data_IF_322420739179
#
_entry.id   IF_322420739179
#
_cell.length_a   1.000
_cell.length_b   1.000
_cell.length_c   1.000
_cell.angle_alpha   90.00
_cell.angle_beta   90.00
_cell.angle_gamma   90.00
#
_symmetry.space_group_name_H-M   'P 1'
#
loop_
_entity.id
_entity.type
_entity.pdbx_description
1 polymer ?
#
# COMPACT_ATOMS: atom_id res chain seq x y z
N UNK A 1 8.95 18.71 -21.30
CA UNK A 1 8.80 18.28 -19.80
C UNK A 1 8.78 20.06 -19.63
N UNK A 2 7.80 20.50 -18.18
CA UNK A 2 7.51 21.55 -17.29
C UNK A 2 9.03 21.80 -16.37
N UNK A 3 9.83 22.56 -16.69
CA UNK A 3 10.32 23.06 -15.88
C UNK A 3 10.17 23.86 -14.51
N UNK A 4 10.11 23.32 -13.04
CA UNK A 4 9.93 24.56 -11.94
C UNK A 4 10.96 25.22 -11.99
N UNK A 5 11.38 26.00 -12.17
CA UNK A 5 12.21 27.25 -11.35
C UNK A 5 11.83 28.09 -9.98
N UNK A 6 12.61 27.53 -9.11
CA UNK A 6 12.43 27.89 -7.73
C UNK A 6 13.58 28.78 -7.10
N UNK A 7 13.33 30.32 -7.13
CA UNK A 7 14.18 31.72 -6.68
C UNK A 7 14.38 32.74 -7.48
N UNK A 8 15.00 33.89 -6.57
CA UNK A 8 15.17 35.01 -7.77
C UNK A 8 16.44 34.68 -8.07
N UNK A 9 17.21 35.24 -9.05
CA UNK A 9 18.79 35.68 -9.27
C UNK A 9 19.79 34.65 -9.79
N UNK A 10 20.88 34.07 -9.19
CA UNK A 10 21.93 33.46 -9.47
C UNK A 10 21.91 32.11 -9.39
N UNK A 11 20.91 31.68 -8.37
CA UNK A 11 20.33 29.99 -7.36
C UNK A 11 18.91 29.80 -8.10
N UNK A 12 18.99 29.56 -9.59
CA UNK A 12 17.83 28.80 -10.27
C UNK A 12 18.05 27.56 -9.98
N UNK A 13 17.06 26.84 -9.26
CA UNK A 13 16.85 25.39 -8.98
C UNK A 13 15.85 24.84 -10.47
N UNK A 14 16.34 24.16 -11.03
CA UNK A 14 15.85 23.35 -12.37
C UNK A 14 15.56 22.06 -12.05
N UNK A 15 14.51 22.17 -11.53
CA UNK A 15 13.57 20.90 -10.97
C UNK A 15 12.70 20.02 -12.37
N UNK A 16 12.88 19.21 -12.75
CA UNK A 16 11.93 18.57 -13.25
C UNK A 16 10.26 18.08 -12.50
N UNK A 17 9.16 17.88 -13.44
CA UNK A 17 8.03 17.08 -12.71
C UNK A 17 8.17 16.25 -12.18
N UNK A 18 9.49 14.99 -12.37
CA UNK A 18 9.31 13.65 -12.19
C UNK A 18 10.33 14.03 -10.93
N UNK A 19 11.17 15.21 -10.49
CA UNK A 19 11.98 15.66 -9.53
C UNK A 19 10.84 15.94 -8.47
N UNK A 20 9.68 16.87 -8.67
CA UNK A 20 8.64 17.57 -7.89
C UNK A 20 8.16 16.32 -7.00
N UNK A 21 7.94 15.42 -7.72
CA UNK A 21 6.53 14.13 -7.57
C UNK A 21 7.77 13.27 -6.66
N UNK A 22 9.18 13.09 -6.88
CA UNK A 22 10.10 12.79 -5.84
C UNK A 22 10.28 13.33 -4.55
N UNK A 23 10.28 14.36 -4.44
CA UNK A 23 10.46 15.42 -3.43
C UNK A 23 9.01 15.63 -2.63
N UNK A 24 8.10 15.24 -3.43
CA UNK A 24 6.72 15.32 -2.64
C UNK A 24 6.67 14.32 -2.01
N UNK A 25 6.61 13.09 -2.76
CA UNK A 25 6.63 11.56 -1.89
C UNK A 25 7.62 11.47 -0.60
N UNK A 26 9.06 11.77 -0.71
CA UNK A 26 9.86 11.87 0.21
C UNK A 26 9.25 12.56 1.35
N UNK A 27 8.80 14.60 0.81
CA UNK A 27 8.46 15.20 1.96
C UNK A 27 7.89 14.53 3.29
N UNK A 28 6.95 13.58 2.97
CA UNK A 28 5.99 13.45 3.95
C UNK A 28 6.00 11.54 4.01
N UNK A 29 6.76 10.76 3.31
CA UNK A 29 6.82 9.61 3.40
C UNK A 29 7.82 10.01 4.57
N UNK A 30 8.63 10.76 4.70
CA UNK A 30 9.56 11.61 5.65
C UNK A 30 11.25 10.98 5.58
N UNK A 31 11.08 9.60 4.88
CA UNK A 31 12.67 8.72 4.39
C UNK A 31 12.29 8.12 4.05
N UNK A 32 13.66 8.07 2.65
CA UNK A 32 13.80 6.80 1.72
C UNK A 32 15.31 6.07 2.14
N UNK A 33 15.33 5.03 1.35
CA UNK A 33 16.39 4.57 0.90
C UNK A 33 16.92 4.86 -0.12
N UNK A 34 18.05 4.46 -0.59
CA UNK A 34 18.80 4.65 -1.72
C UNK A 34 18.08 3.54 -3.15
N UNK A 35 18.23 2.69 -2.74
CA UNK A 35 17.00 2.05 -3.39
C UNK A 35 15.70 2.38 -4.16
N UNK A 36 14.91 3.14 -2.99
CA UNK A 36 13.94 4.00 -3.34
C UNK A 36 14.29 4.57 -4.72
N UNK A 37 15.21 5.64 -4.61
CA UNK A 37 15.87 6.24 -5.28
C UNK A 37 15.49 5.62 -6.65
N UNK A 38 16.58 4.33 -6.25
CA UNK A 38 16.84 3.84 -7.33
C UNK A 38 15.41 3.23 -8.49
N UNK A 39 14.28 2.57 -7.62
CA UNK A 39 13.26 2.41 -7.99
C UNK A 39 12.50 3.45 -9.08
N UNK A 40 12.40 4.54 -7.87
CA UNK A 40 11.85 5.59 -8.74
C UNK A 40 12.34 6.47 -10.10
N UNK A 41 13.97 6.32 -9.81
CA UNK A 41 14.30 7.07 -11.05
C UNK A 41 14.72 6.08 -12.36
N UNK A 42 14.80 4.81 -11.80
CA UNK A 42 15.29 3.83 -12.98
C UNK A 42 16.64 4.03 -12.74
N UNK A 43 17.27 4.03 -13.70
CA UNK A 43 18.79 3.51 -13.73
C UNK A 43 19.74 4.07 -12.80
N UNK A 44 20.85 2.95 -12.94
CA UNK A 44 22.19 3.16 -11.71
C UNK A 44 22.62 4.41 -11.12
N UNK A 45 22.73 4.87 -12.35
CA UNK A 45 23.70 6.52 -12.14
C UNK A 45 22.96 7.84 -12.11
N UNK A 46 21.97 8.35 -12.62
CA UNK A 46 21.17 8.97 -12.72
C UNK A 46 20.19 9.22 -11.33
N UNK A 47 20.16 8.34 -10.68
CA UNK A 47 19.22 8.70 -9.13
C UNK A 47 20.54 9.19 -8.41
N UNK A 48 21.65 8.79 -8.39
CA UNK A 48 22.69 9.09 -7.72
C UNK A 48 22.91 10.92 -7.71
N UNK A 49 23.29 11.21 -9.26
CA UNK A 49 23.41 12.49 -9.79
C UNK A 49 22.17 13.30 -9.36
N UNK A 50 20.95 13.17 -9.58
CA UNK A 50 19.92 13.96 -8.70
C UNK A 50 19.82 13.31 -7.10
N UNK A 51 19.79 12.90 -6.67
CA UNK A 51 20.29 12.91 -5.28
C UNK A 51 21.33 13.88 -4.23
N UNK A 52 22.41 13.68 -4.69
CA UNK A 52 23.73 14.45 -4.68
C UNK A 52 23.02 15.89 -5.13
N UNK A 53 22.06 16.20 -6.27
CA UNK A 53 22.06 17.74 -6.82
C UNK A 53 21.33 17.84 -5.87
N UNK A 54 19.94 17.32 -5.48
CA UNK A 54 19.16 18.03 -4.22
C UNK A 54 20.02 18.06 -2.77
N UNK A 55 20.94 17.49 -2.62
CA UNK A 55 21.75 17.62 -1.34
C UNK A 55 22.63 18.53 -1.20
N UNK A 56 23.08 19.17 -2.59
CA UNK A 56 23.77 20.68 -2.97
C UNK A 56 22.88 21.96 -2.58
N UNK A 57 21.47 21.53 -3.04
CA UNK A 57 20.20 22.61 -3.05
C UNK A 57 19.50 22.33 -1.71
N UNK A 58 20.07 21.74 -0.65
CA UNK A 58 19.54 21.32 0.64
C UNK A 58 18.23 21.01 0.85
N UNK A 59 18.11 20.61 0.17
CA UNK A 59 16.58 19.42 -0.08
C UNK A 59 16.46 18.41 0.21
N UNK A 60 17.49 17.63 0.12
CA UNK A 60 17.59 16.63 0.87
C UNK A 60 18.67 16.66 1.74
N UNK A 61 18.50 15.93 3.02
CA UNK A 61 19.84 14.97 3.66
C UNK A 61 20.40 13.26 3.30
N UNK A 62 21.29 13.13 3.22
CA UNK A 62 21.95 11.98 2.67
C UNK A 62 22.88 11.43 3.96
N UNK A 63 22.36 9.91 4.58
CA UNK A 63 22.89 9.57 5.68
C UNK A 63 23.04 7.93 5.86
N UNK A 64 24.03 7.05 5.58
CA UNK A 64 24.06 5.63 6.37
C UNK A 64 22.33 4.95 5.01
N UNK A 65 22.75 5.08 3.59
CA UNK A 65 22.17 4.80 2.49
C UNK A 65 20.57 5.15 2.79
N UNK A 66 20.37 6.41 3.45
CA UNK A 66 18.74 7.01 3.75
C UNK A 66 18.93 8.72 2.88
N UNK A 67 17.55 8.96 2.60
CA UNK A 67 17.53 10.12 2.08
C UNK A 67 16.49 10.76 3.29
N UNK A 68 16.60 11.69 3.35
CA UNK A 68 15.57 12.36 4.05
C UNK A 68 15.50 13.74 3.64
N UNK A 69 14.17 14.42 3.84
CA UNK A 69 13.61 15.50 3.10
C UNK A 69 14.20 16.82 4.67
N UNK A 70 15.08 17.97 3.95
CA UNK A 70 15.19 18.76 4.66
C UNK A 70 14.13 19.83 5.09
N UNK A 71 14.09 20.56 6.72
CA UNK A 71 13.08 21.52 6.78
C UNK A 71 12.50 22.56 5.53
N UNK A 72 13.75 22.89 4.89
CA UNK A 72 13.90 23.69 3.64
C UNK A 72 13.06 23.01 2.71
N UNK A 73 12.91 21.74 2.30
CA UNK A 73 12.33 21.14 1.52
C UNK A 73 11.00 21.10 1.55
N UNK A 74 10.46 20.77 3.05
CA UNK A 74 9.03 20.54 3.71
C UNK A 74 8.25 22.11 3.61
N UNK A 75 8.94 23.60 3.90
CA UNK A 75 9.27 24.51 3.71
C UNK A 75 8.30 24.85 2.38
N UNK A 76 9.22 24.32 1.38
CA UNK A 76 8.82 24.89 0.20
C UNK A 76 8.27 24.47 -0.68
N UNK A 77 7.88 22.66 -0.32
CA UNK A 77 6.81 22.52 -1.06
C UNK A 77 4.90 22.29 -0.08
N UNK A 78 4.87 22.44 1.43
CA UNK A 78 4.10 22.76 2.00
C UNK A 78 3.77 23.95 2.41
N UNK A 79 4.24 25.19 2.33
CA UNK A 79 3.66 26.28 3.19
C UNK A 79 4.28 26.54 4.61
N UNK A 80 5.23 25.13 5.43
CA UNK A 80 5.49 25.51 7.28
C UNK A 80 5.33 24.18 7.10
N UNK A 81 6.49 23.84 7.89
CA UNK A 81 6.21 22.72 8.88
C UNK A 81 7.61 21.61 9.26
N UNK A 82 7.88 21.78 10.49
CA UNK A 82 9.35 21.12 10.94
C UNK A 82 9.25 19.20 10.62
N UNK A 83 10.38 19.19 9.81
CA UNK A 83 10.32 17.21 9.98
C UNK A 83 10.81 17.21 10.82
N UNK A 84 10.15 15.93 11.87
CA UNK A 84 10.79 15.48 12.88
C UNK A 84 11.86 14.37 12.43
N UNK A 85 13.00 14.09 12.56
CA UNK A 85 14.05 12.86 12.22
C UNK A 85 13.30 11.76 12.38
N UNK A 86 12.55 11.06 11.51
CA UNK A 86 11.99 9.71 11.55
C UNK A 86 13.00 9.18 12.59
N UNK A 87 12.58 8.17 13.97
CA UNK A 87 13.27 7.46 15.01
C UNK A 87 14.02 6.42 14.08
N UNK A 88 14.99 5.25 14.15
CA UNK A 88 15.85 4.37 13.44
C UNK A 88 14.63 3.26 13.35
N UNK A 89 13.81 3.04 14.46
CA UNK A 89 12.80 1.76 14.55
C UNK A 89 11.88 2.03 13.70
N UNK A 90 11.49 3.31 13.61
CA UNK A 90 10.35 3.60 12.44
C UNK A 90 11.15 3.84 11.30
N UNK A 91 11.85 3.55 10.62
CA UNK A 91 12.81 3.62 9.19
C UNK A 91 12.31 2.22 8.64
N UNK A 92 11.77 0.99 9.09
CA UNK A 92 11.32 0.07 8.01
C UNK A 92 9.86 0.28 7.95
N UNK A 93 9.28 1.24 8.61
CA UNK A 93 7.75 1.05 8.39
C UNK A 93 7.52 2.22 7.44
N UNK A 94 8.68 3.05 7.34
CA UNK A 94 8.28 4.39 6.70
C UNK A 94 8.54 3.82 4.92
N UNK A 95 9.63 2.88 5.06
CA UNK A 95 10.42 1.93 4.02
C UNK A 95 9.03 1.16 3.07
N UNK A 96 8.29 0.69 3.93
CA UNK A 96 6.87 -0.39 3.04
C UNK A 96 6.09 1.10 2.99
N UNK A 97 5.99 2.14 3.45
CA UNK A 97 5.09 2.93 2.90
C UNK A 97 5.35 3.68 1.45
N UNK A 98 7.01 3.87 1.59
CA UNK A 98 7.89 4.36 0.28
C UNK A 98 7.14 3.42 -0.50
N UNK A 99 7.64 1.86 -0.42
CA UNK A 99 7.52 0.95 -1.36
C UNK A 99 6.11 0.54 -1.63
N UNK A 100 4.98 0.93 -1.10
CA UNK A 100 3.92 1.31 -1.12
C UNK A 100 3.42 2.16 -2.68
N UNK A 101 3.72 3.52 -2.26
CA UNK A 101 3.76 4.39 -2.81
C UNK A 101 4.41 4.55 -4.05
N UNK A 102 5.44 3.84 -4.34
CA UNK A 102 5.90 3.61 -5.68
C UNK A 102 5.47 2.79 -6.35
N UNK A 103 4.74 1.54 -5.66
CA UNK A 103 3.58 0.53 -5.92
C UNK A 103 2.33 0.67 -7.04
N UNK A 104 2.34 1.56 -6.11
CA UNK A 104 0.48 2.40 -6.76
C UNK A 104 0.94 3.38 -8.13
N UNK A 105 2.00 4.06 -7.94
CA UNK A 105 2.60 4.81 -9.28
C UNK A 105 3.38 5.84 -8.94
N UNK A 106 4.55 6.07 -9.90
CA UNK A 106 5.10 7.25 -9.99
C UNK A 106 4.54 8.41 -10.97
N UNK A 107 3.65 9.34 -10.59
CA UNK A 107 2.72 10.42 -11.57
C UNK A 107 1.59 10.90 -10.38
N UNK A 108 1.43 12.13 -11.44
CA UNK A 108 0.42 12.82 -10.61
C UNK A 108 -0.84 12.50 -10.40
N UNK A 109 -1.38 12.24 -9.11
CA UNK A 109 -2.33 11.11 -8.48
C UNK A 109 -1.99 10.83 -7.45
N UNK A 110 -1.19 10.31 -6.53
CA UNK A 110 -0.74 9.88 -5.22
C UNK A 110 -0.08 11.29 -4.32
N UNK A 111 -1.52 11.93 -3.66
CA UNK A 111 -1.36 12.88 -2.91
C UNK A 111 -1.41 12.05 -1.35
N UNK A 112 -0.35 12.32 -1.10
CA UNK A 112 -0.16 11.80 0.64
C UNK A 112 -0.32 13.00 1.09
N UNK A 113 -1.71 12.97 1.61
CA UNK A 113 -2.43 14.06 2.77
C UNK A 113 -1.56 13.86 3.65
N UNK A 114 -0.08 14.66 4.12
CA UNK A 114 0.13 14.69 5.51
C UNK A 114 -1.46 15.40 6.91
N UNK A 115 -0.39 14.72 8.33
CA UNK A 115 -1.18 15.24 9.34
C UNK A 115 -1.37 16.32 9.63
N UNK A 116 -0.81 17.60 9.01
CA UNK A 116 -1.31 19.00 9.06
C UNK A 116 -2.49 19.41 8.14
N UNK A 117 -2.80 19.00 7.05
CA UNK A 117 -3.70 18.81 6.40
C UNK A 117 -4.96 18.51 6.28
N UNK A 118 -4.93 17.75 7.55
CA UNK A 118 -6.09 17.00 7.76
C UNK A 118 -6.46 17.96 9.28
N UNK A 119 -6.97 18.64 9.55
CA UNK A 119 -7.29 19.39 10.24
C UNK A 119 -8.31 18.40 11.30
N UNK A 120 -8.42 18.75 12.52
CA UNK A 120 -9.37 18.59 13.77
C UNK A 120 -9.70 16.61 14.14
N UNK A 121 -8.17 16.34 13.46
CA UNK A 121 -8.00 14.96 14.18
C UNK A 121 -7.04 14.08 14.75
N UNK A 122 -7.19 13.61 15.73
CA UNK A 122 -5.75 12.92 16.58
C UNK A 122 -5.59 11.92 15.78
N UNK A 123 -4.95 11.98 14.53
CA UNK A 123 -4.66 10.79 13.71
C UNK A 123 -3.16 10.38 14.23
N UNK A 124 -2.46 9.68 15.14
CA UNK A 124 -1.16 9.07 15.46
C UNK A 124 -0.76 8.42 14.59
N UNK A 125 -1.95 7.37 13.99
CA UNK A 125 -1.42 6.20 12.91
C UNK A 125 -2.16 6.23 11.95
N UNK A 126 -2.56 7.44 10.89
CA UNK A 126 -2.69 7.68 9.65
C UNK A 126 -1.54 8.22 9.33
N UNK A 127 -0.54 7.44 8.60
CA UNK A 127 0.50 7.32 7.99
C UNK A 127 0.57 8.21 6.55
N UNK A 128 -0.82 7.77 5.23
CA UNK A 128 -0.77 8.41 4.26
C UNK A 128 -1.92 8.23 3.92
N UNK A 129 -2.71 8.84 3.00
CA UNK A 129 -4.02 8.82 2.23
C UNK A 129 -2.97 8.20 0.91
N UNK A 130 -3.55 7.59 0.06
CA UNK A 130 -3.05 7.51 -1.18
C UNK A 130 -4.36 7.03 -2.15
N UNK A 131 -4.06 7.84 -3.60
CA UNK A 131 -5.31 7.91 -4.44
C UNK A 131 -4.33 7.35 -5.99
N UNK A 132 -5.55 6.84 -6.67
CA UNK A 132 -4.87 6.02 -7.78
C UNK A 132 -6.04 5.84 -8.43
N UNK A 133 -6.44 6.00 -9.82
CA UNK A 133 -7.80 5.97 -10.32
C UNK A 133 -9.19 5.47 -9.74
N UNK A 134 -9.14 6.45 -9.23
CA UNK A 134 -10.33 6.83 -8.90
C UNK A 134 -10.68 6.42 -7.29
N UNK A 135 -9.89 5.88 -7.09
CA UNK A 135 -9.55 4.77 -5.45
C UNK A 135 -9.28 5.72 -4.68
N UNK A 136 -9.31 6.12 -3.56
CA UNK A 136 -8.61 6.84 -2.30
C UNK A 136 -8.77 5.27 -1.24
N UNK A 137 -7.82 5.18 -0.76
CA UNK A 137 -6.87 4.31 0.31
C UNK A 137 -6.23 5.18 1.46
N UNK A 138 -6.95 5.27 2.39
CA UNK A 138 -5.85 5.78 4.08
C UNK A 138 -5.52 4.23 4.55
N UNK A 139 -3.99 5.12 4.83
CA UNK A 139 -3.09 3.81 5.16
C UNK A 139 -2.47 4.41 6.52
N UNK A 140 -2.75 3.02 7.34
CA UNK A 140 -2.65 3.49 8.78
C UNK A 140 -1.12 2.41 9.03
N UNK A 141 -0.44 2.88 10.11
CA UNK A 141 0.43 2.29 10.58
C UNK A 141 0.08 1.58 12.08
N UNK A 142 0.13 0.17 12.11
CA UNK A 142 -0.14 -0.51 13.84
C UNK A 142 1.65 -1.32 14.23
N UNK A 143 1.63 0.15 15.14
CA UNK A 143 3.21 -0.13 15.61
C UNK A 143 2.81 -1.22 17.15
N UNK A 144 1.51 -1.23 17.73
CA UNK A 144 1.45 -2.11 18.89
C UNK A 144 0.32 -3.21 18.45
N UNK A 145 0.36 -4.35 19.85
CA UNK A 145 -0.28 -5.60 19.83
C UNK A 145 -1.73 -5.32 20.93
N UNK A 146 -1.68 -3.87 21.49
CA UNK A 146 -2.95 -3.88 22.33
C UNK A 146 -4.08 -3.54 21.95
N UNK A 147 -4.60 -4.15 22.64
CA UNK A 147 -6.65 -3.74 21.69
C UNK A 147 -6.80 -2.12 21.84
N UNK A 148 -5.55 -1.05 22.80
CA UNK A 148 -5.47 0.11 22.82
C UNK A 148 -5.12 0.36 21.66
N UNK A 149 -3.86 -0.13 21.12
CA UNK A 149 -3.81 0.34 19.69
C UNK A 149 -4.02 0.29 18.61
N UNK A 150 -4.83 -1.08 18.31
CA UNK A 150 -5.38 -1.13 17.63
C UNK A 150 -7.10 -0.40 17.57
N UNK A 151 -7.96 -0.16 18.79
CA UNK A 151 -8.87 0.67 18.71
C UNK A 151 -8.22 2.13 17.93
N UNK A 152 -7.35 2.77 18.23
CA UNK A 152 -7.12 3.78 17.85
C UNK A 152 -6.69 4.02 16.22
N UNK A 153 -6.21 2.89 15.89
CA UNK A 153 -6.69 2.31 14.21
C UNK A 153 -7.94 2.19 14.03
N UNK A 154 -8.78 2.16 14.32
CA UNK A 154 -10.11 2.05 14.30
C UNK A 154 -11.04 3.76 14.65
N UNK A 155 -10.75 4.10 15.19
CA UNK A 155 -10.62 5.34 15.75
C UNK A 155 -10.50 6.56 14.53
N UNK A 156 -9.61 6.14 14.20
CA UNK A 156 -8.82 6.88 12.61
C UNK A 156 -9.47 6.61 11.59
N UNK A 157 -9.86 5.19 11.44
CA UNK A 157 -10.87 5.10 10.10
C UNK A 157 -11.98 5.89 10.16
N UNK A 158 -13.06 5.42 11.36
CA UNK A 158 -14.31 5.98 11.42
C UNK A 158 -14.09 7.96 11.36
N UNK A 159 -12.92 8.70 11.74
CA UNK A 159 -12.76 10.25 11.55
C UNK A 159 -12.26 10.36 10.33
N UNK A 160 -11.73 9.15 9.56
CA UNK A 160 -11.60 9.97 8.19
C UNK A 160 -12.95 9.48 6.79
N UNK A 161 -13.40 8.81 7.27
CA UNK A 161 -14.54 8.77 6.14
C UNK A 161 -14.09 8.07 5.05
N UNK A 162 -13.01 7.42 5.01
CA UNK A 162 -12.82 6.84 3.83
C UNK A 162 -12.94 5.55 3.51
N UNK A 163 -13.68 5.27 2.51
CA UNK A 163 -14.11 3.56 2.00
C UNK A 163 -13.43 2.71 2.03
N UNK A 164 -12.60 2.90 1.71
CA UNK A 164 -10.89 2.05 1.86
C UNK A 164 -9.68 2.17 2.57
N UNK A 165 -9.35 1.08 2.87
CA UNK A 165 -7.73 1.55 3.73
C UNK A 165 -6.80 0.15 3.63
N UNK A 166 -5.97 0.64 4.08
CA UNK A 166 -4.75 -0.25 3.99
C UNK A 166 -4.22 -0.04 6.05
N UNK A 167 -3.93 -1.43 6.55
CA UNK A 167 -3.41 -1.11 7.71
C UNK A 167 -1.78 -2.09 7.66
N UNK A 168 -1.17 -1.26 7.60
CA UNK A 168 0.57 -2.02 7.62
C UNK A 168 0.54 -2.81 9.40
N UNK A 169 1.08 -3.58 9.23
CA UNK A 169 1.23 -4.62 10.52
C UNK A 169 2.62 -5.08 10.89
N UNK A 170 3.66 -4.26 11.75
CA UNK A 170 4.66 -4.46 12.20
C UNK A 170 5.30 -6.06 12.91
N UNK A 171 3.94 -6.44 13.56
CA UNK A 171 4.11 -7.59 14.40
C UNK A 171 3.12 -8.70 14.01
N UNK A 172 3.40 -9.80 13.90
CA UNK A 172 2.25 -10.42 13.88
C UNK A 172 1.23 -10.64 14.47
N UNK A 173 1.60 -10.75 15.86
CA UNK A 173 0.49 -10.73 17.20
C UNK A 173 -0.39 -9.33 17.02
N UNK A 174 0.34 -8.21 16.51
CA UNK A 174 -1.07 -6.86 16.25
C UNK A 174 -1.59 -7.28 15.19
N UNK A 175 -1.05 -8.11 14.15
CA UNK A 175 -1.82 -8.23 13.11
C UNK A 175 -3.32 -9.50 13.11
N UNK A 176 -3.00 -9.92 14.38
CA UNK A 176 -3.80 -11.33 14.69
C UNK A 176 -4.79 -10.65 15.31
N UNK A 177 -4.34 -9.45 16.56
CA UNK A 177 -5.85 -9.31 17.43
C UNK A 177 -6.31 -7.71 16.98
N UNK A 178 -5.52 -7.47 15.50
CA UNK A 178 -6.71 -6.62 14.39
C UNK A 178 -7.84 -7.48 14.09
N UNK A 179 -7.05 -8.57 13.56
CA UNK A 179 -8.05 -9.57 12.85
C UNK A 179 -9.47 -9.58 13.35
N UNK A 180 -8.89 -10.38 14.93
CA UNK A 180 -10.11 -10.61 15.54
C UNK A 180 -11.12 -9.36 15.83
N UNK A 181 -10.66 -8.09 16.06
CA UNK A 181 -11.67 -7.46 16.35
C UNK A 181 -12.13 -6.68 15.26
N UNK A 182 -11.37 -6.70 14.03
CA UNK A 182 -11.92 -6.13 12.77
C UNK A 182 -13.42 -6.70 12.24
N UNK A 183 -13.58 -8.03 12.32
CA UNK A 183 -14.88 -8.56 12.31
C UNK A 183 -16.15 -8.24 13.04
N UNK A 184 -15.76 -7.58 14.01
CA UNK A 184 -17.15 -6.35 14.86
C UNK A 184 -17.20 -5.16 14.63
N UNK A 185 -16.17 -4.73 14.13
CA UNK A 185 -15.92 -3.39 13.61
C UNK A 185 -16.37 -3.50 11.90
N UNK A 186 -16.10 -4.23 11.00
CA UNK A 186 -16.24 -3.44 9.67
C UNK A 186 -17.20 -3.50 9.40
N UNK A 187 -18.47 -4.03 10.21
CA UNK A 187 -20.00 -3.99 10.00
C UNK A 187 -20.29 -2.63 10.57
N UNK A 188 -19.85 -1.62 11.08
CA UNK A 188 -20.23 -0.42 11.77
C UNK A 188 -19.33 0.75 11.27
N UNK A 189 -18.17 0.35 10.09
CA UNK A 189 -17.56 1.65 9.58
C UNK A 189 -17.95 1.54 7.80
N UNK A 190 -18.69 1.03 7.51
CA UNK A 190 -19.07 0.69 6.00
C UNK A 190 -18.08 0.73 5.34
N UNK A 191 -17.03 0.08 5.45
CA UNK A 191 -15.44 0.17 4.81
C UNK A 191 -15.92 -0.49 3.46
N UNK A 192 -15.67 -0.38 2.23
CA UNK A 192 -15.50 -0.98 1.14
C UNK A 192 -14.68 -2.30 0.87
N UNK A 193 -13.48 -1.57 1.38
CA UNK A 193 -11.94 -2.72 1.42
C UNK A 193 -11.26 -2.30 2.89
N UNK A 194 -10.90 -3.09 3.65
CA UNK A 194 -9.90 -2.84 4.43
C UNK A 194 -8.59 -3.69 4.35
N UNK A 195 -7.73 -3.73 3.53
CA UNK A 195 -6.65 -4.31 3.59
C UNK A 195 -6.10 -4.42 4.70
N UNK A 196 -5.54 -5.89 5.35
CA UNK A 196 -4.70 -6.08 6.47
C UNK A 196 -3.10 -6.24 6.17
N UNK A 197 -2.48 -5.94 6.05
CA UNK A 197 -1.21 -6.25 5.75
C UNK A 197 0.04 -6.30 6.49
N UNK A 198 0.95 -7.22 6.24
CA UNK A 198 2.38 -6.71 7.26
C UNK A 198 3.18 -6.06 6.85
N UNK A 199 3.84 -5.62 7.24
CA UNK A 199 4.12 -3.98 6.75
C UNK A 199 5.68 -4.53 5.75
N UNK A 200 6.58 -5.06 6.16
CA UNK A 200 7.87 -5.88 5.91
C UNK A 200 7.33 -6.06 3.52
N UNK A 201 6.65 -6.80 4.45
CA UNK A 201 5.92 -7.76 2.57
C UNK A 201 4.51 -7.43 1.91
N UNK A 202 3.58 -6.65 2.93
CA UNK A 202 2.33 -5.91 2.19
C UNK A 202 1.96 -5.06 1.20
N UNK A 203 3.28 -4.18 1.36
CA UNK A 203 3.58 -3.28 -0.35
C UNK A 203 3.53 -4.28 -1.36
N UNK A 204 4.38 -4.59 -1.25
CA UNK A 204 4.98 -5.57 -2.61
C UNK A 204 3.64 -6.90 -2.97
N UNK A 205 3.13 -6.85 -1.95
CA UNK A 205 1.84 -7.76 -2.26
C UNK A 205 0.74 -7.12 -2.77
N UNK A 206 0.47 -6.17 -2.41
CA UNK A 206 -0.64 -4.93 -3.21
C UNK A 206 -0.35 -4.34 -4.36
N UNK A 207 0.93 -4.67 -4.32
CA UNK A 207 1.82 -3.84 -6.00
C UNK A 207 1.38 -5.11 -7.16
N UNK A 208 1.53 -6.27 -6.49
CA UNK A 208 1.40 -7.76 -7.37
C UNK A 208 -0.08 -7.63 -7.53
N UNK A 209 -0.83 -7.04 -6.66
CA UNK A 209 -2.65 -7.38 -6.79
C UNK A 209 -2.90 -6.18 -7.51
N UNK A 210 -2.49 -5.50 -7.72
CA UNK A 210 -2.77 -3.98 -8.65
C UNK A 210 -2.16 -4.11 -9.76
N UNK A 211 -0.99 -5.39 -10.10
CA UNK A 211 -0.13 -5.06 -11.32
C UNK A 211 -1.43 -5.72 -12.58
N UNK A 212 -1.36 -4.67 -14.02
CA UNK A 212 -1.99 -5.24 -14.97
C UNK A 212 -1.73 -6.88 -15.29
N UNK A 213 -0.34 -7.36 -14.82
CA UNK A 213 0.04 -9.12 -14.75
C UNK A 213 -0.76 -9.60 -13.84
N UNK A 214 -1.37 -9.34 -12.61
CA UNK A 214 -2.46 -9.97 -11.84
C UNK A 214 -3.90 -10.27 -12.30
N UNK A 215 -4.37 -9.22 -13.40
CA UNK A 215 -5.84 -9.22 -14.20
C UNK A 215 -5.78 -10.83 -15.14
N UNK A 216 -3.78 -10.84 -15.70
CA UNK A 216 -3.55 -11.34 -16.70
C UNK A 216 -3.35 -12.48 -16.69
N UNK A 217 -2.94 -12.89 -15.07
CA UNK A 217 -3.31 -14.13 -14.62
C UNK A 217 -4.63 -14.86 -14.21
N UNK A 218 -5.38 -14.48 -13.63
CA UNK A 218 -6.82 -14.27 -13.46
C UNK A 218 -7.42 -14.85 -14.90
N UNK A 219 -7.30 -14.13 -15.64
CA UNK A 219 -7.90 -14.11 -17.36
C UNK A 219 -7.62 -15.60 -17.68
N UNK A 220 -6.15 -15.95 -17.94
CA UNK A 220 -6.13 -17.16 -17.86
C UNK A 220 -6.19 -18.57 -17.13
N UNK A 221 -6.34 -18.40 -16.02
CA UNK A 221 -6.87 -19.27 -14.99
C UNK A 221 -8.37 -19.15 -15.41
N UNK A 222 -8.84 -18.44 -15.28
CA UNK A 222 -10.53 -18.41 -15.34
C UNK A 222 -11.00 -17.32 -16.94
N UNK A 223 -11.27 -18.30 -17.76
CA UNK A 223 -11.08 -17.69 -19.24
C UNK A 223 -12.71 -16.76 -18.79
N UNK A 224 -12.89 -15.75 -19.88
CA UNK A 224 -14.07 -14.77 -19.76
C UNK A 224 -14.70 -14.50 -18.23
N UNK A 225 -14.24 -14.60 -16.75
CA UNK A 225 -14.04 -13.90 -15.42
C UNK A 225 -14.23 -12.53 -15.52
N UNK A 226 -15.32 -12.24 -14.68
CA UNK A 226 -15.92 -10.74 -14.87
C UNK A 226 -15.87 -10.24 -13.29
N UNK A 227 -15.61 -9.05 -13.10
CA UNK A 227 -15.25 -8.56 -12.16
C UNK A 227 -16.32 -7.70 -11.70
N UNK A 228 -17.34 -7.81 -10.68
CA UNK A 228 -18.66 -7.57 -9.96
C UNK A 228 -18.38 -7.17 -8.69
N UNK A 229 -17.30 -6.86 -8.08
CA UNK A 229 -16.99 -6.23 -7.06
C UNK A 229 -15.59 -5.86 -6.42
N UNK A 230 -14.86 -5.03 -5.56
CA UNK A 230 -13.66 -4.87 -5.48
C UNK A 230 -13.33 -5.89 -5.19
N UNK A 231 -11.85 -6.79 -5.52
CA UNK A 231 -11.18 -8.17 -5.77
C UNK A 231 -12.59 -9.33 -5.46
N UNK A 232 -14.22 -9.61 -5.94
CA UNK A 232 -15.24 -10.50 -6.65
C UNK A 232 -15.08 -10.90 -7.90
N UNK A 233 -15.11 -11.48 -8.10
CA UNK A 233 -14.98 -11.92 -10.04
C UNK A 233 -16.47 -12.86 -10.07
N UNK A 234 -16.86 -13.30 -11.11
CA UNK A 234 -17.72 -14.22 -11.49
C UNK A 234 -17.37 -15.04 -12.98
N UNK A 235 -17.55 -15.88 -12.69
CA UNK A 235 -16.61 -17.04 -13.58
C UNK A 235 -17.61 -18.35 -13.76
N UNK A 236 -18.11 -18.87 -14.97
CA UNK A 236 -18.96 -19.83 -15.00
C UNK A 236 -20.11 -20.12 -13.86
N UNK A 237 -20.96 -18.94 -13.41
CA UNK A 237 -21.88 -18.64 -12.82
C UNK A 237 -21.37 -19.07 -11.02
N UNK A 238 -20.07 -18.89 -11.02
CA UNK A 238 -19.46 -18.84 -9.80
C UNK A 238 -18.52 -17.67 -9.05
N UNK A 239 -18.64 -17.53 -8.10
CA UNK A 239 -17.67 -16.56 -7.39
C UNK A 239 -16.34 -16.59 -7.03
N UNK A 240 -15.30 -16.07 -7.78
CA UNK A 240 -14.06 -15.87 -7.46
C UNK A 240 -13.50 -15.03 -6.92
N UNK A 241 -13.32 -15.16 -5.33
CA UNK A 241 -12.59 -14.10 -4.48
C UNK A 241 -11.44 -14.10 -4.03
N UNK A 242 -10.32 -12.94 -4.40
CA UNK A 242 -8.95 -12.67 -4.43
C UNK A 242 -9.11 -12.19 -2.92
N UNK A 243 -8.32 -12.93 -2.28
CA UNK A 243 -7.98 -12.84 -0.54
C UNK A 243 -6.27 -12.69 -0.45
N UNK A 244 -5.67 -12.67 -1.77
CA UNK A 244 -4.24 -12.40 -1.85
C UNK A 244 -3.64 -11.06 -0.98
N UNK A 245 -4.60 -9.84 -1.36
CA UNK A 245 -4.51 -8.77 -0.36
C UNK A 245 -4.76 -9.23 1.20
N UNK A 246 -5.44 -9.53 1.51
CA UNK A 246 -5.74 -10.34 3.17
C UNK A 246 -6.88 -9.21 3.25
N UNK A 247 -7.85 -8.70 2.24
CA UNK A 247 -8.88 -7.87 2.69
C UNK A 247 -9.94 -8.48 3.18
N UNK A 248 -9.95 -7.92 4.74
CA UNK A 248 -11.23 -8.49 5.86
C UNK A 248 -12.53 -8.20 5.61
N UNK A 249 -12.78 -7.45 4.69
CA UNK A 249 -14.45 -6.91 4.37
C UNK A 249 -14.74 -8.13 3.13
N UNK A 250 -13.78 -8.40 2.18
CA UNK A 250 -14.22 -9.70 1.78
C UNK A 250 -14.49 -11.43 2.82
N UNK A 251 -13.13 -10.85 3.60
CA UNK A 251 -13.33 -12.58 4.57
C UNK A 251 -14.28 -12.30 5.39
N UNK A 252 -14.50 -11.31 6.02
CA UNK A 252 -16.36 -11.21 6.18
C UNK A 252 -17.13 -11.01 5.67
N UNK A 253 -17.80 -11.24 4.39
CA UNK A 253 -18.90 -11.47 3.87
C UNK A 253 -18.96 -12.95 2.94
N UNK A 254 -17.69 -13.32 3.05
CA UNK A 254 -17.53 -14.76 3.14
C UNK A 254 -17.91 -15.39 4.40
N UNK A 255 -17.66 -15.35 5.75
CA UNK A 255 -17.73 -16.21 6.56
C UNK A 255 -19.77 -15.66 7.05
N UNK A 256 -20.20 -14.50 6.44
CA UNK A 256 -21.44 -14.39 6.51
C UNK A 256 -22.23 -14.57 5.61
N UNK A 257 -21.93 -14.61 4.53
CA UNK A 257 -22.65 -15.15 2.94
C UNK A 257 -22.41 -16.54 2.42
N UNK A 258 -21.02 -17.45 3.53
CA UNK A 258 -20.95 -18.51 3.27
C UNK A 258 -19.95 -18.86 2.11
N UNK A 259 -19.03 -19.53 2.24
CA UNK A 259 -17.75 -19.90 1.35
C UNK A 259 -18.27 -21.15 0.36
N UNK A 260 -19.09 -22.04 0.39
CA UNK A 260 -19.10 -23.22 -0.45
C UNK A 260 -19.59 -23.01 -1.41
N UNK A 261 -19.10 -23.77 -2.30
CA UNK A 261 -19.22 -23.59 -4.09
C UNK A 261 -18.60 -22.38 -5.04
N UNK A 262 -17.58 -21.49 -3.66
CA UNK A 262 -16.81 -20.26 -4.52
C UNK A 262 -15.44 -20.99 -4.96
N UNK A 263 -14.58 -20.42 -5.15
CA UNK A 263 -12.97 -20.29 -5.35
C UNK A 263 -12.82 -19.20 -4.79
N UNK A 264 -11.16 -19.28 -3.76
CA UNK A 264 -10.84 -18.20 -2.95
C UNK A 264 -9.62 -18.32 -3.92
N UNK A 265 -9.20 -17.33 -4.41
CA UNK A 265 -7.35 -16.86 -4.31
C UNK A 265 -7.25 -16.27 -3.71
N UNK A 266 -5.88 -16.62 -3.77
CA UNK A 266 -4.78 -16.43 -2.22
C UNK A 266 -3.25 -16.66 -2.95
N UNK A 267 -2.09 -16.23 -1.94
CA UNK A 267 -1.05 -16.46 -2.03
C UNK A 267 -0.78 -17.79 -1.89
N UNK A 268 0.12 -18.25 -1.94
CA UNK A 268 0.69 -19.91 -1.62
C UNK A 268 0.94 -19.88 -0.30
N UNK A 269 1.90 -18.90 0.34
CA UNK A 269 1.65 -18.69 1.64
C UNK A 269 0.64 -18.54 2.92
N UNK A 270 -0.41 -18.53 2.01
CA UNK A 270 -1.65 -17.75 2.71
C UNK A 270 -2.80 -18.86 2.79
N UNK A 271 -1.87 -20.16 1.75
CA UNK A 271 -3.03 -21.29 1.49
C UNK A 271 -3.59 -21.79 2.94
N UNK A 272 -2.80 -22.24 4.18
CA UNK A 272 -2.76 -23.08 5.27
C UNK A 272 -3.81 -21.94 5.96
N UNK A 273 -3.38 -20.63 5.96
CA UNK A 273 -4.35 -19.92 6.67
C UNK A 273 -5.50 -19.98 6.76
N UNK A 274 -6.10 -19.90 5.25
CA UNK A 274 -7.39 -19.76 4.72
C UNK A 274 -8.33 -20.80 4.24
N UNK A 275 -6.91 -21.73 4.40
CA UNK A 275 -8.17 -23.43 4.58
C UNK A 275 -8.44 -23.82 5.83
N UNK A 276 -7.93 -23.24 6.88
CA UNK A 276 -7.99 -23.14 8.51
C UNK A 276 -9.61 -22.36 8.49
N UNK A 277 -9.16 -21.26 7.91
CA UNK A 277 -10.49 -19.89 8.56
C UNK A 277 -12.05 -20.42 7.46
N UNK A 278 -11.70 -21.35 6.09
CA UNK A 278 -12.90 -21.44 5.14
C UNK A 278 -12.96 -22.69 4.88
N UNK A 279 -12.82 -24.00 5.73
CA UNK A 279 -12.99 -24.79 5.67
C UNK A 279 -13.80 -25.74 4.48
N UNK A 280 -13.44 -26.68 3.65
CA UNK A 280 -14.31 -27.02 2.46
C UNK A 280 -14.26 -25.79 1.25
N UNK A 281 -14.12 -24.82 1.73
CA UNK A 281 -14.07 -23.94 0.38
C UNK A 281 -12.75 -24.48 -0.72
N UNK A 282 -13.06 -24.11 -2.09
CA UNK A 282 -11.77 -24.55 -3.26
C UNK A 282 -10.72 -23.37 -3.19
N UNK A 283 -9.55 -23.60 -3.05
CA UNK A 283 -8.22 -22.75 -2.90
C UNK A 283 -7.80 -22.61 -4.57
N UNK A 284 -7.35 -21.33 -5.13
CA UNK A 284 -6.59 -21.62 -6.22
C UNK A 284 -5.25 -20.81 -5.89
N UNK A 285 -3.96 -20.99 -5.82
CA UNK A 285 -2.70 -20.26 -4.99
C UNK A 285 -2.10 -19.88 -6.08
N UNK A 286 -2.17 -18.43 -6.10
CA UNK A 286 -0.63 -17.85 -6.81
C UNK A 286 0.38 -17.97 -6.01
N UNK A 287 1.49 -18.16 -6.93
CA UNK A 287 3.36 -18.19 -5.99
C UNK A 287 3.27 -16.33 -5.73
N UNK A 288 3.86 -16.25 -4.29
CA UNK A 288 3.85 -15.19 -3.69
C UNK A 288 5.02 -14.01 -4.12
N UNK A 289 5.44 -14.08 -5.25
CA UNK A 289 5.77 -13.09 -6.14
C UNK A 289 4.97 -12.74 -7.48
N UNK A 290 4.12 -13.67 -7.55
CA UNK A 290 2.94 -13.00 -8.53
C UNK A 290 3.37 -13.21 -10.05
N UNK A 291 4.48 -14.48 -10.02
CA UNK A 291 5.06 -14.91 -11.67
C UNK A 291 4.46 -16.13 -11.58
N UNK A 292 2.91 -16.41 -11.26
CA UNK A 292 1.92 -17.65 -11.49
C UNK A 292 1.23 -18.29 -10.80
N UNK A 293 0.74 -19.40 -11.23
CA UNK A 293 -0.11 -20.40 -10.36
C UNK A 293 0.77 -21.40 -9.48
N UNK A 294 0.85 -21.36 -8.15
CA UNK A 294 1.33 -22.70 -7.18
C UNK A 294 0.33 -23.70 -7.72
N UNK A 295 -1.01 -23.27 -7.35
CA UNK A 295 -1.72 -24.67 -7.30
C UNK A 295 -2.93 -23.94 -8.25
N UNK A 296 -3.96 -24.48 -8.73
CA UNK A 296 -4.97 -24.42 -9.70
C UNK A 296 -6.12 -24.79 -9.36
N UNK A 297 -7.43 -24.42 -9.19
CA UNK A 297 -8.78 -25.05 -8.66
C UNK A 297 -8.89 -26.30 -9.56
N UNK A 298 -10.11 -27.15 -9.19
CA UNK A 298 -9.95 -28.52 -9.44
C UNK A 298 -10.73 -28.36 -10.70
N UNK A 299 -10.64 -28.87 -11.85
CA UNK A 299 -11.24 -28.40 -13.38
C UNK A 299 -10.42 -27.37 -14.05
N UNK A 300 -9.73 -26.88 -13.68
CA UNK A 300 -9.10 -25.93 -14.30
C UNK A 300 -7.73 -26.60 -15.07
N UNK A 301 -7.62 -27.07 -15.95
CA UNK A 301 -6.22 -27.58 -16.89
C UNK A 301 -5.33 -26.21 -16.78
N UNK A 302 -4.41 -26.58 -16.56
CA UNK A 302 -3.00 -25.33 -16.86
C UNK A 302 -3.38 -25.03 -18.31
N UNK A 303 -3.35 -24.00 -18.88
CA UNK A 303 -2.95 -23.53 -20.43
C UNK A 303 -1.63 -23.75 -20.49
N UNK A 304 -0.62 -24.34 -20.27
CA UNK A 304 1.03 -24.69 -20.69
C UNK A 304 1.58 -24.67 -19.75
N UNK A 305 2.08 -25.69 -19.45
CA UNK A 305 3.73 -26.44 -19.10
C UNK A 305 4.47 -26.03 -20.16
#
# INVERSE_FOLDING_TARGET
>A
MKKLVLGKGRKRLELTGRDVEFLRMLAGVGVFSLEHAQKFYGSQKYYLRRIEKFARWKLVKRRDRCIWPTSFLVKLLEGGGHIALVPARRRQALFSIADLCLALGTGSGVEVLYRKHLEGVRKKYLAAVLRKDGREYGVFLLEGRSRFAVGRVFDGLKELGIPRAVVLCLSREGMEEFSRLAEVFCRRLGLEELLLLPADRGPSVLAGALSPGFEGLLGEAFPGIERVAPWVYRWEGREVVVLAANDLVSRWRLLEGGWMGKVLVCLSGQRRFFSALFPGAELACLRDDFSGWAEFPSGVESAGS
#
